data_IF_623698801693
#
_entry.id   IF_623698801693
#
_cell.length_a   1.000
_cell.length_b   1.000
_cell.length_c   1.000
_cell.angle_alpha   90.00
_cell.angle_beta   90.00
_cell.angle_gamma   90.00
#
_symmetry.space_group_name_H-M   'P 1'
#
loop_
_entity.id
_entity.type
_entity.pdbx_description
1 polymer ?
#
# COMPACT_ATOMS: atom_id res chain seq x y z
N UNK A 1 9.83 -12.83 -19.07
CA UNK A 1 9.28 -12.26 -18.57
C UNK A 1 10.30 -11.24 -17.86
N UNK A 2 9.52 -9.55 -17.54
CA UNK A 2 10.14 -8.55 -17.63
C UNK A 2 9.61 -8.50 -15.80
N UNK A 3 10.74 -6.73 -15.15
CA UNK A 3 10.80 -6.49 -13.58
C UNK A 3 8.58 -6.69 -13.56
N UNK A 4 7.93 -5.38 -14.30
CA UNK A 4 6.96 -5.07 -14.35
C UNK A 4 5.98 -6.41 -14.52
N UNK A 5 6.25 -7.72 -14.86
CA UNK A 5 5.36 -8.79 -14.73
C UNK A 5 5.91 -9.72 -13.59
N UNK A 6 6.92 -9.64 -13.06
CA UNK A 6 8.03 -10.07 -11.75
C UNK A 6 6.81 -8.75 -10.46
N UNK A 7 6.64 -7.95 -10.67
CA UNK A 7 5.93 -6.94 -9.76
C UNK A 7 4.47 -7.73 -9.70
N UNK A 8 3.84 -7.67 -10.69
CA UNK A 8 2.55 -7.92 -10.72
C UNK A 8 2.27 -9.25 -10.21
N UNK A 9 2.99 -10.11 -10.23
CA UNK A 9 2.89 -11.70 -9.93
C UNK A 9 2.73 -11.26 -8.74
N UNK A 10 4.42 -10.68 -7.85
CA UNK A 10 4.36 -10.49 -6.35
C UNK A 10 2.93 -9.85 -5.76
N UNK A 11 2.88 -9.18 -6.69
CA UNK A 11 1.42 -7.77 -6.19
C UNK A 11 0.38 -8.83 -5.95
N UNK A 12 -0.15 -9.68 -7.00
CA UNK A 12 -1.27 -10.74 -6.85
C UNK A 12 -1.40 -11.93 -5.53
N UNK A 13 0.21 -11.97 -5.27
CA UNK A 13 0.30 -13.13 -4.24
C UNK A 13 0.08 -12.14 -2.79
N UNK A 14 0.97 -10.74 -2.98
CA UNK A 14 0.42 -10.11 -1.36
C UNK A 14 -1.10 -9.99 -1.30
N UNK A 15 -1.74 -9.28 -2.64
CA UNK A 15 -3.18 -9.43 -1.80
C UNK A 15 -3.31 -10.56 -1.64
N UNK A 16 -3.23 -11.88 -2.42
CA UNK A 16 -4.28 -13.16 -1.54
C UNK A 16 -3.73 -13.33 -0.20
N UNK A 17 -2.49 -12.89 0.06
CA UNK A 17 -2.16 -12.95 1.62
C UNK A 17 -2.55 -11.74 2.59
N UNK A 18 -3.23 -11.00 2.32
CA UNK A 18 -3.51 -9.48 2.63
C UNK A 18 -4.86 -10.21 3.17
N UNK A 19 -5.43 -10.80 1.82
CA UNK A 19 -7.08 -11.22 2.42
C UNK A 19 -7.13 -12.44 4.01
N UNK A 20 -5.98 -12.81 4.68
CA UNK A 20 -6.19 -13.40 5.54
C UNK A 20 -6.79 -12.72 6.76
N UNK A 21 -6.91 -11.12 6.81
CA UNK A 21 -7.51 -10.21 7.83
C UNK A 21 -8.95 -11.01 8.03
N UNK A 22 -9.68 -11.11 7.26
CA UNK A 22 -11.11 -11.50 7.45
C UNK A 22 -10.97 -13.42 8.06
N UNK A 23 -10.33 -13.88 8.80
CA UNK A 23 -10.25 -15.22 9.23
C UNK A 23 -9.68 -15.17 10.85
N UNK A 24 -9.09 -13.64 11.09
CA UNK A 24 -8.68 -13.69 12.61
C UNK A 24 -9.73 -13.12 13.69
N UNK A 25 -10.88 -13.00 13.21
CA UNK A 25 -11.82 -12.26 13.93
C UNK A 25 -12.38 -13.67 14.64
N UNK A 26 -11.96 -14.73 14.26
CA UNK A 26 -12.52 -16.07 14.76
C UNK A 26 -12.13 -16.96 15.33
N UNK A 27 -10.45 -17.02 14.95
CA UNK A 27 -9.61 -18.31 15.47
C UNK A 27 -8.81 -18.17 16.41
N UNK A 28 -9.10 -18.35 17.39
CA UNK A 28 -7.81 -19.15 18.72
C UNK A 28 -6.70 -19.68 17.95
N UNK A 29 -5.21 -19.49 18.03
CA UNK A 29 -4.46 -20.16 16.83
C UNK A 29 -4.10 -21.53 18.03
N UNK A 30 -4.52 -22.58 16.79
CA UNK A 30 -3.79 -24.18 17.62
C UNK A 30 -2.61 -23.97 17.01
N UNK A 31 -1.62 -24.14 18.06
CA UNK A 31 -0.33 -23.84 18.59
C UNK A 31 -0.06 -26.15 17.52
N UNK A 32 -0.16 -25.88 16.87
CA UNK A 32 0.95 -27.47 15.31
C UNK A 32 1.53 -26.62 14.13
N UNK A 33 2.85 -26.36 14.85
CA UNK A 33 3.68 -26.01 13.59
C UNK A 33 4.21 -27.25 12.75
N UNK A 34 3.49 -27.66 11.15
CA UNK A 34 3.80 -28.11 10.39
C UNK A 34 4.36 -27.67 9.30
N UNK A 35 5.98 -28.32 9.02
CA UNK A 35 6.49 -27.43 7.76
C UNK A 35 5.86 -27.74 6.31
N UNK A 36 4.68 -27.38 6.32
CA UNK A 36 4.44 -27.57 4.93
C UNK A 36 4.29 -25.70 4.54
N UNK A 37 5.50 -25.44 3.86
CA UNK A 37 5.56 -24.24 3.08
C UNK A 37 4.08 -24.37 2.17
N UNK A 38 3.26 -22.52 2.58
CA UNK A 38 1.96 -22.49 2.27
C UNK A 38 2.16 -22.67 0.70
N UNK A 39 1.61 -22.68 -0.03
CA UNK A 39 1.50 -22.53 -1.77
C UNK A 39 1.96 -21.33 -2.16
N UNK A 40 1.44 -20.50 -1.61
CA UNK A 40 1.93 -18.69 -1.92
C UNK A 40 3.34 -18.88 -1.55
N UNK A 41 3.78 -19.28 -0.58
CA UNK A 41 5.47 -19.16 -0.13
C UNK A 41 6.34 -19.66 -1.39
N UNK A 42 5.84 -20.83 -2.01
CA UNK A 42 6.22 -21.54 -2.99
C UNK A 42 5.91 -20.49 -3.96
N UNK A 43 5.45 -20.13 -4.87
CA UNK A 43 5.55 -19.08 -5.65
C UNK A 43 5.84 -18.05 -5.24
N UNK A 44 6.31 -17.51 -4.53
CA UNK A 44 7.02 -16.41 -4.13
C UNK A 44 8.53 -16.82 -4.18
N UNK A 45 8.98 -17.77 -3.79
CA UNK A 45 10.44 -18.58 -4.40
C UNK A 45 10.61 -18.65 -5.84
N UNK A 46 9.44 -19.31 -6.76
CA UNK A 46 9.41 -18.97 -7.87
C UNK A 46 9.10 -17.55 -8.72
N UNK A 47 8.82 -16.48 -8.47
CA UNK A 47 9.01 -15.24 -8.23
C UNK A 47 10.77 -14.86 -8.46
N UNK A 48 11.05 -15.14 -6.94
CA UNK A 48 12.21 -14.61 -6.73
C UNK A 48 13.28 -15.38 -8.39
N UNK A 49 13.50 -16.99 -8.24
CA UNK A 49 14.08 -17.83 -9.16
C UNK A 49 13.87 -16.54 -10.56
N UNK A 50 12.85 -15.92 -10.85
CA UNK A 50 12.26 -15.53 -11.94
C UNK A 50 13.10 -14.08 -11.89
N UNK A 51 13.14 -13.36 -10.59
CA UNK A 51 14.07 -11.97 -11.23
C UNK A 51 15.56 -12.52 -11.13
N UNK A 52 16.28 -13.78 -10.67
CA UNK A 52 17.64 -14.44 -10.82
C UNK A 52 17.98 -14.31 -12.28
N UNK A 53 16.86 -15.25 -12.98
CA UNK A 53 16.98 -15.88 -14.61
C UNK A 53 16.80 -14.94 -14.95
N UNK A 54 16.08 -13.40 -15.18
CA UNK A 54 16.14 -12.07 -15.96
C UNK A 54 17.56 -11.65 -16.00
N UNK A 55 18.46 -11.28 -14.60
CA UNK A 55 19.26 -10.82 -14.41
C UNK A 55 20.26 -11.70 -14.86
N UNK A 56 20.08 -12.97 -14.98
CA UNK A 56 21.20 -13.68 -15.55
C UNK A 56 21.20 -13.38 -16.76
N UNK A 57 20.14 -13.46 -17.52
CA UNK A 57 20.18 -13.53 -19.22
C UNK A 57 20.80 -12.06 -19.65
N UNK A 58 20.32 -11.35 -18.82
CA UNK A 58 20.49 -9.95 -18.73
C UNK A 58 22.27 -9.59 -18.97
N UNK A 59 23.08 -10.13 -17.79
CA UNK A 59 24.23 -10.12 -17.43
C UNK A 59 25.15 -10.71 -18.64
N UNK A 60 24.59 -11.81 -19.53
CA UNK A 60 25.13 -12.87 -20.30
C UNK A 60 24.94 -11.83 -21.73
N UNK A 61 23.70 -11.30 -22.19
CA UNK A 61 23.61 -9.99 -22.85
C UNK A 61 24.47 -9.26 -23.44
N UNK A 62 24.81 -8.38 -22.18
CA UNK A 62 25.61 -7.34 -22.31
C UNK A 62 27.31 -7.54 -21.58
N UNK A 63 27.37 -8.81 -21.14
CA UNK A 63 28.88 -9.20 -20.88
C UNK A 63 29.16 -8.43 -19.44
N UNK A 64 27.87 -7.78 -18.53
CA UNK A 64 28.02 -7.14 -17.37
C UNK A 64 28.17 -8.22 -15.94
N UNK A 65 28.70 -7.47 -14.93
CA UNK A 65 28.49 -8.30 -13.78
C UNK A 65 27.14 -8.43 -13.04
N UNK A 66 27.15 -9.79 -13.11
CA UNK A 66 25.73 -10.47 -12.51
C UNK A 66 25.20 -9.79 -11.07
N UNK A 67 26.24 -9.56 -10.56
CA UNK A 67 26.11 -8.99 -8.91
C UNK A 67 25.43 -7.85 -9.15
N UNK A 68 26.12 -6.73 -10.01
CA UNK A 68 25.16 -5.54 -10.30
C UNK A 68 23.93 -5.98 -10.64
N UNK A 69 23.69 -6.39 -12.04
CA UNK A 69 22.42 -6.74 -13.01
C UNK A 69 21.43 -7.13 -12.19
N UNK A 70 21.67 -7.94 -10.65
CA UNK A 70 20.97 -8.82 -10.25
C UNK A 70 20.40 -7.72 -9.03
N UNK A 71 21.38 -6.34 -8.97
CA UNK A 71 20.41 -5.16 -7.73
C UNK A 71 19.84 -4.15 -8.45
N UNK A 72 20.33 -4.29 -9.62
CA UNK A 72 19.61 -3.52 -10.78
C UNK A 72 18.21 -3.64 -11.02
N UNK A 73 18.13 -5.19 -11.07
CA UNK A 73 16.49 -6.00 -11.76
C UNK A 73 15.77 -5.70 -10.40
N UNK A 74 16.42 -6.28 -9.35
CA UNK A 74 15.80 -6.60 -7.42
C UNK A 74 15.29 -4.89 -7.53
N UNK A 75 16.16 -3.86 -7.81
CA UNK A 75 15.50 -2.66 -7.52
C UNK A 75 14.36 -2.61 -8.51
N UNK A 76 14.84 -3.06 -10.21
CA UNK A 76 13.01 -2.42 -10.62
C UNK A 76 12.02 -3.07 -10.56
N UNK A 77 12.01 -4.49 -9.88
CA UNK A 77 10.81 -4.84 -9.65
C UNK A 77 10.75 -4.44 -8.10
N UNK A 78 11.09 -3.93 -7.08
CA UNK A 78 10.88 -2.90 -6.11
C UNK A 78 10.21 -1.71 -6.37
N UNK A 79 10.74 -0.82 -7.45
CA UNK A 79 9.90 0.26 -7.93
C UNK A 79 8.56 0.10 -8.60
N UNK A 80 8.44 -1.54 -9.52
CA UNK A 80 7.39 -1.55 -9.93
C UNK A 80 6.39 -2.03 -9.28
N UNK A 81 6.28 -2.82 -8.28
CA UNK A 81 5.87 -2.86 -6.77
C UNK A 81 5.54 -1.86 -6.18
N UNK A 82 6.07 -0.64 -6.00
CA UNK A 82 5.93 0.56 -5.03
C UNK A 82 5.01 1.06 -6.35
N UNK A 83 5.06 1.22 -7.45
CA UNK A 83 3.97 1.74 -8.29
C UNK A 83 2.71 1.17 -8.40
N UNK A 84 2.74 0.00 -8.34
CA UNK A 84 1.27 -1.35 -8.38
C UNK A 84 0.60 -0.48 -6.68
N UNK A 85 1.52 -0.71 -5.84
CA UNK A 85 0.76 -0.78 -4.02
C UNK A 85 0.58 0.90 -4.02
N UNK A 86 1.18 1.84 -5.25
CA UNK A 86 0.71 3.52 -4.86
C UNK A 86 -0.70 4.03 -5.27
N UNK A 87 -0.96 2.99 -6.07
CA UNK A 87 -2.66 2.65 -6.45
C UNK A 87 -3.62 1.91 -5.19
N UNK A 88 -3.11 1.53 -4.52
CA UNK A 88 -3.74 0.76 -3.72
C UNK A 88 -4.28 1.26 -2.96
N UNK A 89 -5.32 2.01 -2.12
CA UNK A 89 -5.95 2.54 -0.82
C UNK A 89 -5.76 1.31 0.53
N UNK A 90 -5.11 1.87 1.16
CA UNK A 90 -5.16 1.78 2.48
C UNK A 90 -6.58 1.46 3.15
N UNK A 91 -7.12 0.49 3.26
CA UNK A 91 -8.09 -0.01 4.21
C UNK A 91 -8.96 0.81 4.58
N UNK A 92 -8.10 1.32 5.89
CA UNK A 92 -8.50 2.48 7.17
C UNK A 92 -8.72 4.04 5.93
N UNK A 93 -8.47 4.18 5.16
CA UNK A 93 -8.39 5.60 4.40
C UNK A 93 -9.46 5.39 2.98
N UNK A 94 -9.95 4.55 3.09
CA UNK A 94 -11.46 3.74 2.20
C UNK A 94 -12.62 4.99 2.55
N UNK A 95 -12.58 5.70 1.60
CA UNK A 95 -13.83 6.60 1.85
C UNK A 95 -13.56 8.13 2.11
N UNK A 96 -11.71 8.46 2.53
CA UNK A 96 -11.30 9.40 2.04
C UNK A 96 -11.11 10.26 0.91
N UNK A 97 -11.19 10.99 0.41
CA UNK A 97 -10.92 11.97 -0.88
C UNK A 97 -9.34 12.44 -0.69
N UNK A 98 -9.06 12.48 -1.60
CA UNK A 98 -7.30 12.91 -1.88
C UNK A 98 -7.61 14.44 -2.16
N UNK A 99 -7.14 15.42 -1.50
CA UNK A 99 -7.31 16.98 -1.86
C UNK A 99 -5.72 17.13 -1.93
N UNK A 100 -5.44 18.68 -2.53
CA UNK A 100 -4.08 19.25 -2.41
C UNK A 100 -4.75 20.51 -1.79
N UNK A 101 -3.88 21.24 -1.08
CA UNK A 101 -3.88 22.54 -0.47
C UNK A 101 -3.67 23.27 -1.19
N UNK A 102 -4.86 24.14 -1.32
CA UNK A 102 -4.59 25.56 -2.85
C UNK A 102 -3.99 26.71 -1.89
N UNK A 103 -3.98 26.82 -0.69
CA UNK A 103 -3.31 28.15 -0.11
C UNK A 103 -2.99 27.91 1.09
N UNK A 104 -1.68 28.60 1.84
CA UNK A 104 -1.47 28.10 3.37
C UNK A 104 -1.92 28.95 4.38
N UNK A 105 -1.72 28.09 5.29
CA UNK A 105 -2.64 28.58 6.76
C UNK A 105 -3.63 27.58 7.64
N UNK A 106 -4.09 26.47 6.19
CA UNK A 106 -4.84 25.48 6.83
C UNK A 106 -4.17 24.27 7.86
N UNK A 107 -4.77 24.42 8.91
CA UNK A 107 -4.21 23.53 10.33
C UNK A 107 -4.98 22.04 10.38
N UNK A 108 -4.13 21.39 10.30
CA UNK A 108 -4.51 19.96 10.79
C UNK A 108 -5.10 19.92 11.98
N UNK A 109 -5.84 19.44 12.35
CA UNK A 109 -7.04 19.42 13.14
C UNK A 109 -6.49 17.95 14.55
N UNK A 110 -5.37 17.45 13.62
CA UNK A 110 -4.64 16.38 14.57
C UNK A 110 -3.50 16.39 15.45
N UNK A 111 -2.51 17.18 14.70
CA UNK A 111 -1.16 18.02 14.71
C UNK A 111 -0.81 18.76 15.67
N UNK A 112 -1.96 20.06 14.96
CA UNK A 112 -2.09 21.85 15.42
C UNK A 112 -1.18 22.11 14.27
N UNK A 113 -0.13 21.73 13.45
CA UNK A 113 0.86 22.21 12.55
C UNK A 113 -0.36 22.38 11.17
N UNK A 114 0.28 23.61 10.36
CA UNK A 114 -0.27 24.09 9.48
C UNK A 114 -0.10 22.89 8.29
N UNK A 115 -1.44 22.88 7.42
CA UNK A 115 -0.79 22.14 6.03
C UNK A 115 -0.32 23.04 5.26
N UNK A 116 1.13 22.61 4.42
CA UNK A 116 1.59 23.22 3.45
C UNK A 116 0.94 23.12 1.92
N UNK A 117 1.11 24.67 1.42
CA UNK A 117 0.74 24.61 0.00
C UNK A 117 1.32 23.32 -0.74
N UNK A 118 0.89 22.65 -1.52
CA UNK A 118 1.49 22.25 -2.75
C UNK A 118 1.03 20.37 -1.87
N UNK A 119 0.78 20.32 -0.75
CA UNK A 119 1.24 19.06 0.16
C UNK A 119 0.19 17.92 -0.56
N UNK A 120 0.71 16.60 -1.17
CA UNK A 120 -0.11 15.90 -1.73
C UNK A 120 -0.37 14.48 -0.76
N UNK A 121 -0.48 14.75 0.28
CA UNK A 121 -1.15 13.78 0.88
C UNK A 121 -1.68 14.28 1.92
N UNK A 122 -2.53 15.67 1.41
CA UNK A 122 -4.18 15.73 2.47
C UNK A 122 -5.08 15.02 1.95
N UNK A 123 -5.94 14.59 3.19
CA UNK A 123 -7.39 13.82 2.92
C UNK A 123 -8.52 14.80 3.61
N UNK A 124 -9.50 14.59 2.51
CA UNK A 124 -10.95 15.48 3.62
C UNK A 124 -11.74 14.07 3.58
N UNK A 125 -12.33 14.12 4.76
CA UNK A 125 -13.81 13.69 4.74
C UNK A 125 -15.38 13.86 4.61
N UNK A 126 -16.33 12.97 4.24
CA UNK A 126 -17.13 13.55 4.15
C UNK A 126 -18.22 14.45 4.48
N UNK A 127 -17.37 15.03 5.49
CA UNK A 127 -17.97 16.52 6.10
C UNK A 127 -16.92 17.90 5.77
N UNK A 128 -16.15 17.29 4.80
CA UNK A 128 -15.07 18.45 4.30
C UNK A 128 -14.30 18.91 5.18
N UNK A 129 -14.03 18.13 6.41
CA UNK A 129 -12.70 18.34 7.04
C UNK A 129 -11.29 18.26 6.54
N UNK A 130 -10.10 18.62 6.72
CA UNK A 130 -8.87 18.13 6.10
C UNK A 130 -8.08 17.77 7.32
N UNK A 131 -6.97 17.07 6.44
CA UNK A 131 -6.15 16.25 7.61
C UNK A 131 -4.80 15.75 7.01
N UNK A 132 -3.65 15.89 7.65
CA UNK A 132 -2.30 15.30 6.63
C UNK A 132 -2.90 13.69 6.69
N UNK A 133 -2.33 12.67 5.70
CA UNK A 133 -2.96 11.58 5.73
C UNK A 133 -2.15 10.54 6.31
N UNK A 134 -1.32 11.13 7.08
CA UNK A 134 -0.43 9.88 8.07
C UNK A 134 -1.46 10.47 9.37
N UNK A 135 -1.85 11.44 9.94
CA UNK A 135 -2.59 12.03 11.26
C UNK A 135 -3.66 11.43 10.94
N UNK A 136 -5.05 11.72 10.02
CA UNK A 136 -5.78 10.66 10.16
C UNK A 136 -5.66 9.44 9.62
N UNK A 137 -4.95 8.85 9.05
CA UNK A 137 -4.78 7.20 8.64
C UNK A 137 -4.47 6.70 11.02
N UNK A 138 -4.05 7.52 11.31
CA UNK A 138 -3.26 7.03 12.73
C UNK A 138 -4.82 7.21 13.49
N UNK A 139 -5.70 8.06 13.22
CA UNK A 139 -6.72 8.30 14.05
C UNK A 139 -7.77 7.22 13.68
N UNK A 140 -7.89 7.18 12.03
CA UNK A 140 -9.17 5.69 11.96
C UNK A 140 -8.53 4.79 12.46
N UNK A 141 -7.39 4.64 12.63
CA UNK A 141 -7.07 3.27 12.96
C UNK A 141 -7.69 2.73 14.48
N UNK A 142 -8.30 3.70 14.98
CA UNK A 142 -9.05 3.56 16.46
C UNK A 142 -9.99 4.25 16.48
N UNK A 143 -10.36 4.87 15.93
CA UNK A 143 -11.70 5.65 15.70
C UNK A 143 -12.77 6.17 14.42
N UNK A 144 -13.21 5.62 13.65
CA UNK A 144 -13.94 5.64 12.46
C UNK A 144 -14.97 7.04 12.72
N UNK A 145 -14.37 7.85 13.18
CA UNK A 145 -14.93 9.16 13.26
C UNK A 145 -14.24 11.04 12.66
N UNK A 146 -14.72 11.61 12.31
CA UNK A 146 -14.28 12.74 11.93
C UNK A 146 -13.44 13.46 13.72
N UNK A 147 -12.05 13.31 13.72
CA UNK A 147 -11.79 14.44 14.82
C UNK A 147 -12.53 15.69 15.32
N UNK A 148 -12.70 16.46 14.68
CA UNK A 148 -13.30 18.00 14.67
C UNK A 148 -14.66 17.34 14.67
N UNK A 149 -15.67 17.22 14.49
CA UNK A 149 -17.32 17.07 14.09
C UNK A 149 -17.76 15.88 14.83
N UNK A 150 -16.84 14.71 14.94
CA UNK A 150 -17.00 13.46 15.03
C UNK A 150 -18.42 12.65 14.15
N UNK A 151 -18.43 12.80 13.07
CA UNK A 151 -19.43 12.49 12.22
C UNK A 151 -18.60 10.80 11.59
N UNK A 152 -19.30 10.05 11.48
CA UNK A 152 -18.65 8.81 11.29
C UNK A 152 -18.28 8.96 10.06
N UNK A 153 -16.92 7.37 9.50
CA UNK A 153 -16.27 7.93 8.26
C UNK A 153 -17.43 6.83 7.88
N UNK A 154 -18.53 6.98 7.15
CA UNK A 154 -19.04 6.08 6.56
C UNK A 154 -18.26 6.26 4.68
N UNK A 155 -18.20 5.12 4.25
CA UNK A 155 -17.25 4.69 3.04
C UNK A 155 -18.59 4.70 1.84
N UNK A 156 -19.79 4.67 2.17
CA UNK A 156 -20.39 4.67 1.53
C UNK A 156 -21.72 6.15 0.26
N UNK A 157 -21.41 7.02 1.23
CA UNK A 157 -21.72 8.77 0.80
C UNK A 157 -20.94 9.32 -0.30
N UNK A 158 -20.55 8.91 -0.80
CA UNK A 158 -20.39 9.16 -2.42
C UNK A 158 -21.32 9.74 -3.23
N UNK A 159 -22.49 9.36 -3.43
CA UNK A 159 -23.68 9.37 -3.96
C UNK A 159 -24.81 10.34 -3.67
N UNK A 160 -24.62 11.28 -2.81
CA UNK A 160 -25.38 12.36 -3.21
C UNK A 160 -24.75 13.92 -3.12
N UNK A 161 -24.46 13.92 -4.86
CA UNK A 161 -24.33 15.31 -5.37
C UNK A 161 -25.88 15.68 -5.71
N UNK A 162 -26.52 16.82 -5.07
CA UNK A 162 -28.06 16.73 -5.47
C UNK A 162 -27.38 18.24 -6.44
#
# INVERSE_FOLDING_TARGET
MDELQIARATAQILHRLEHWGKIVADHRPSEAGTGRFEGEELQLRKLKRMTYELAQSRAAADCRDFGAVLRETELGVMVEMGRILAETVDPVLEGLRRETVAEEGEVCGVCQEEMESGDEDVKSMGCAHRFHGFCIWRWLTERKSCPLCRNPLDPTVQYLKV
#
